data_IF_558582310209
#
_entry.id   IF_558582310209
#
_cell.length_a   1.000
_cell.length_b   1.000
_cell.length_c   1.000
_cell.angle_alpha   90.00
_cell.angle_beta   90.00
_cell.angle_gamma   90.00
#
_symmetry.space_group_name_H-M   'P 1'
#
loop_
_entity.id
_entity.type
_entity.pdbx_description
1 polymer ?
#
# COMPACT_ATOMS: atom_id res chain seq x y z
N UNK A 1 -7.27 2.74 -36.97
CA UNK A 1 -6.09 3.20 -36.20
C UNK A 1 -5.41 1.50 -35.39
N UNK A 2 -4.71 0.81 -35.56
CA UNK A 2 -4.39 -0.25 -34.82
C UNK A 2 -4.22 0.47 -33.46
N UNK A 3 -5.15 -0.28 -32.49
CA UNK A 3 -4.75 0.10 -30.90
C UNK A 3 -3.81 -0.69 -30.92
N UNK A 4 -3.14 0.07 -30.02
CA UNK A 4 -1.73 0.35 -29.07
C UNK A 4 -2.36 -1.39 -28.13
N UNK A 5 -1.98 -2.34 -28.04
CA UNK A 5 -2.09 -3.68 -27.54
C UNK A 5 -1.95 -3.49 -26.22
N UNK A 6 -2.50 -2.65 -24.88
CA UNK A 6 -2.64 -2.89 -23.50
C UNK A 6 -2.30 -4.29 -23.27
N UNK A 7 -0.85 -4.41 -22.48
CA UNK A 7 -0.09 -5.42 -22.38
C UNK A 7 0.14 -6.40 -23.23
N UNK A 8 0.43 -5.36 -24.36
CA UNK A 8 0.89 -6.05 -25.40
C UNK A 8 2.91 -6.63 -25.18
N UNK A 9 3.19 -7.62 -26.08
CA UNK A 9 4.60 -7.66 -25.61
C UNK A 9 5.37 -6.56 -26.58
N UNK A 10 6.79 -5.87 -26.70
CA UNK A 10 7.45 -5.62 -27.48
C UNK A 10 8.08 -6.35 -27.96
N UNK A 11 8.35 -6.92 -29.06
CA UNK A 11 9.55 -7.84 -29.50
C UNK A 11 10.54 -7.56 -28.79
N UNK A 12 11.72 -8.45 -28.26
CA UNK A 12 12.83 -8.43 -27.66
C UNK A 12 13.21 -7.46 -26.39
N UNK A 13 11.71 -7.01 -26.00
CA UNK A 13 11.77 -6.95 -24.45
C UNK A 13 11.18 -7.32 -23.43
N UNK A 14 10.67 -8.27 -24.10
CA UNK A 14 9.60 -9.23 -22.89
C UNK A 14 8.14 -8.81 -22.49
N UNK A 15 7.28 -8.95 -21.37
CA UNK A 15 6.04 -8.54 -21.41
C UNK A 15 6.09 -7.21 -21.19
N UNK A 16 5.23 -6.52 -20.68
CA UNK A 16 4.94 -5.15 -20.21
C UNK A 16 4.84 -5.31 -18.69
N UNK A 17 5.67 -4.72 -17.65
CA UNK A 17 5.61 -4.41 -16.87
C UNK A 17 4.25 -3.64 -15.95
N UNK A 18 3.36 -4.09 -15.80
CA UNK A 18 2.64 -2.78 -14.86
C UNK A 18 2.93 -2.39 -13.34
N UNK A 19 3.22 -1.27 -14.07
CA UNK A 19 3.51 -0.76 -12.33
C UNK A 19 2.63 -0.29 -11.06
N UNK A 20 2.53 -1.24 -10.42
CA UNK A 20 1.49 -1.15 -9.11
C UNK A 20 2.46 -0.12 -7.82
N UNK A 21 1.78 0.59 -7.38
CA UNK A 21 2.00 0.91 -6.12
C UNK A 21 1.94 0.37 -4.82
N UNK A 22 2.70 0.07 -4.23
CA UNK A 22 2.01 -0.88 -2.65
C UNK A 22 1.52 0.29 -1.61
N UNK A 23 0.68 0.05 -1.02
CA UNK A 23 0.26 1.20 0.18
C UNK A 23 0.25 -0.04 1.32
N UNK A 24 0.61 0.66 2.50
CA UNK A 24 0.29 -0.25 3.69
C UNK A 24 -0.74 0.32 4.41
N UNK A 25 -2.06 0.04 4.72
CA UNK A 25 -3.22 -0.18 5.35
C UNK A 25 -2.86 -0.35 6.95
N UNK A 26 -2.84 0.73 7.52
CA UNK A 26 -2.97 0.66 9.08
C UNK A 26 -3.95 1.28 9.42
N UNK A 27 -4.18 1.45 10.83
CA UNK A 27 -4.78 2.48 11.81
C UNK A 27 -4.53 4.22 12.22
N UNK A 28 -3.20 4.30 11.41
CA UNK A 28 -2.94 5.47 11.52
C UNK A 28 -3.32 6.77 10.59
N UNK A 29 -3.88 8.05 10.74
CA UNK A 29 -4.37 9.12 9.71
C UNK A 29 -3.42 9.50 9.24
N UNK A 30 -2.22 8.90 9.16
CA UNK A 30 -1.09 9.49 7.57
C UNK A 30 -1.55 8.75 6.84
N UNK A 31 -1.93 7.20 7.25
CA UNK A 31 -2.64 6.64 5.79
C UNK A 31 -3.19 6.73 4.85
N UNK A 32 -4.27 7.72 5.12
CA UNK A 32 -5.20 8.71 3.96
C UNK A 32 -4.94 9.30 3.32
N UNK A 33 -3.44 9.56 3.61
CA UNK A 33 -2.23 10.19 2.52
C UNK A 33 -1.30 9.49 1.72
N UNK A 34 -1.11 8.83 2.38
CA UNK A 34 -0.32 7.40 1.90
C UNK A 34 -1.21 6.89 0.59
N UNK A 35 -2.78 6.45 0.68
CA UNK A 35 -3.55 6.18 -0.03
C UNK A 35 -3.77 7.25 -1.42
N UNK A 36 -4.32 8.05 -0.71
CA UNK A 36 -3.95 9.57 -1.92
C UNK A 36 -3.33 9.70 -3.19
N UNK A 37 -2.26 9.38 -2.23
CA UNK A 37 -1.02 9.64 -3.33
C UNK A 37 -0.83 8.60 -4.45
N UNK A 38 -0.85 7.33 -3.74
CA UNK A 38 -1.15 6.41 -4.53
C UNK A 38 -1.98 5.86 -5.86
N UNK A 39 -2.70 6.43 -5.48
CA UNK A 39 -4.23 6.48 -5.92
C UNK A 39 -3.93 7.34 -7.17
N UNK A 40 -3.95 8.46 -6.71
CA UNK A 40 -3.22 9.74 -7.85
C UNK A 40 -2.38 9.45 -8.87
N UNK A 41 -1.41 9.00 -8.58
CA UNK A 41 -0.17 8.58 -9.02
C UNK A 41 -0.37 7.17 -10.03
N UNK A 42 -0.94 6.09 -9.57
CA UNK A 42 -1.85 5.22 -10.21
C UNK A 42 -2.95 5.70 -11.30
N UNK A 43 -3.20 6.58 -11.14
CA UNK A 43 -4.36 7.22 -12.06
C UNK A 43 -3.53 7.86 -13.49
N UNK A 44 -2.55 8.98 -12.81
CA UNK A 44 -1.82 9.68 -14.06
C UNK A 44 -1.10 7.94 -14.54
N UNK A 45 -0.05 7.14 -14.12
CA UNK A 45 0.99 6.08 -14.90
C UNK A 45 -0.10 5.35 -16.16
N UNK A 46 -1.27 4.78 -15.37
CA UNK A 46 -1.78 4.12 -16.06
C UNK A 46 -1.44 2.27 -14.80
N UNK A 47 -0.97 2.80 -13.92
CA UNK A 47 -0.59 2.07 -12.87
C UNK A 47 -2.12 1.13 -12.34
N UNK A 48 -1.78 0.54 -11.31
CA UNK A 48 -2.07 -0.22 -10.41
C UNK A 48 -2.19 0.21 -8.95
N UNK A 49 -2.92 -0.05 -8.03
CA UNK A 49 -3.06 -0.13 -6.52
C UNK A 49 -2.72 -1.18 -6.20
N UNK A 50 -1.68 -1.81 -5.18
CA UNK A 50 -2.02 -3.02 -3.74
C UNK A 50 -2.36 -2.29 -2.61
N UNK A 51 -3.11 -2.75 -2.12
CA UNK A 51 -3.23 -2.00 -0.71
C UNK A 51 -2.95 -3.79 0.26
N UNK A 52 -1.84 -3.39 0.97
CA UNK A 52 -1.82 -4.42 1.74
C UNK A 52 -1.83 -4.06 3.10
N UNK A 53 -2.59 -4.81 4.26
CA UNK A 53 -2.70 -5.01 5.34
C UNK A 53 -2.23 -6.11 6.40
N UNK A 54 -1.35 -5.56 7.28
CA UNK A 54 -0.42 -6.97 8.25
C UNK A 54 -0.98 -7.03 9.21
N UNK A 55 -1.26 -8.51 9.90
CA UNK A 55 -1.57 -8.60 11.11
C UNK A 55 -0.78 -8.95 12.12
N UNK A 56 -0.13 -8.42 13.30
CA UNK A 56 0.33 -8.82 13.61
C UNK A 56 0.24 -9.57 14.65
N UNK A 57 1.07 -10.57 14.96
CA UNK A 57 0.77 -11.73 15.72
C UNK A 57 0.44 -11.92 16.92
N UNK A 58 0.88 -10.98 17.85
CA UNK A 58 0.65 -10.35 19.08
C UNK A 58 -1.01 -10.36 19.67
N UNK A 59 -1.33 -9.98 18.68
CA UNK A 59 -2.87 -9.31 18.73
C UNK A 59 -3.99 -10.83 18.65
N UNK A 60 -3.09 -12.17 18.66
CA UNK A 60 -4.02 -13.49 19.37
C UNK A 60 -3.26 -13.83 19.89
N UNK A 61 -1.47 -13.70 20.95
CA UNK A 61 -0.95 -14.41 21.38
C UNK A 61 -1.84 -14.86 23.40
N UNK A 62 -2.80 -13.72 23.19
CA UNK A 62 -3.11 -13.73 25.05
C UNK A 62 -4.63 -14.40 24.97
N UNK A 63 -5.30 -14.99 24.10
CA UNK A 63 -6.65 -15.44 24.07
C UNK A 63 -6.68 -17.28 23.54
N UNK A 64 -6.04 -17.91 24.33
CA UNK A 64 -6.19 -19.02 23.81
C UNK A 64 -7.44 -19.51 23.64
N UNK A 65 -8.19 -19.89 22.43
CA UNK A 65 -9.53 -20.44 21.82
C UNK A 65 -10.36 -19.48 21.10
N UNK A 66 -9.83 -18.49 21.65
CA UNK A 66 -10.80 -17.31 20.37
C UNK A 66 -9.85 -16.37 19.70
N UNK A 67 -8.42 -17.00 18.94
CA UNK A 67 -7.99 -16.25 17.93
C UNK A 67 -8.38 -16.29 16.83
N UNK A 68 -9.09 -17.66 16.73
CA UNK A 68 -9.94 -17.55 14.91
C UNK A 68 -10.68 -16.48 14.88
N UNK A 69 -11.54 -16.33 16.02
CA UNK A 69 -12.59 -15.37 16.29
C UNK A 69 -12.18 -13.90 15.74
N UNK A 70 -10.74 -13.55 16.67
CA UNK A 70 -10.51 -12.23 16.51
C UNK A 70 -9.06 -11.98 15.21
N UNK A 71 -9.21 -12.87 14.65
CA UNK A 71 -8.80 -13.01 13.42
C UNK A 71 -9.51 -12.69 12.32
N UNK A 72 -10.74 -13.34 12.00
CA UNK A 72 -12.16 -13.44 11.18
C UNK A 72 -12.35 -11.28 11.61
N UNK A 73 -12.38 -11.23 12.78
CA UNK A 73 -12.80 -9.34 13.13
C UNK A 73 -11.85 -8.49 12.79
N UNK A 74 -10.97 -9.26 12.81
CA UNK A 74 -9.76 -8.03 12.27
C UNK A 74 -9.58 -8.05 10.82
N UNK A 75 -10.17 -9.05 10.35
CA UNK A 75 -9.97 -8.92 8.42
C UNK A 75 -11.12 -8.63 7.99
N UNK A 76 -12.21 -8.85 8.80
CA UNK A 76 -13.49 -7.86 8.36
C UNK A 76 -13.43 -6.00 8.77
N UNK A 77 -12.91 -5.33 9.66
CA UNK A 77 -12.24 -4.37 10.14
C UNK A 77 -11.61 -3.80 9.03
N UNK A 78 -10.58 -4.34 8.60
CA UNK A 78 -9.17 -3.99 7.35
C UNK A 78 -10.33 -4.12 6.04
N UNK A 79 -11.08 -4.65 5.62
CA UNK A 79 -12.14 -4.93 3.99
C UNK A 79 -13.13 -3.57 4.51
N UNK A 80 -13.64 -3.66 5.61
CA UNK A 80 -14.41 -1.92 5.50
C UNK A 80 -13.49 -0.98 5.52
N UNK A 81 -12.67 -0.70 6.35
CA UNK A 81 -11.68 -0.09 6.30
C UNK A 81 -11.21 0.25 4.41
N UNK A 82 -10.67 -0.86 4.08
CA UNK A 82 -10.38 -0.79 2.21
C UNK A 82 -11.28 -0.07 1.54
N UNK A 83 -12.39 -1.04 2.05
CA UNK A 83 -13.73 -0.78 1.17
C UNK A 83 -14.01 0.68 0.75
N UNK A 84 -13.99 1.75 1.62
CA UNK A 84 -14.05 3.19 1.87
C UNK A 84 -13.23 3.49 1.45
N UNK A 85 -11.70 3.35 1.03
CA UNK A 85 -10.88 4.36 0.20
C UNK A 85 -11.48 3.22 -1.55
N UNK A 86 -11.40 1.67 -1.91
CA UNK A 86 -11.37 1.66 -2.65
C UNK A 86 -12.62 2.11 -3.59
N UNK A 87 -13.68 2.30 -2.74
CA UNK A 87 -14.69 2.71 -3.47
C UNK A 87 -14.30 4.59 -4.00
N UNK A 88 -13.49 5.40 -3.17
CA UNK A 88 -13.32 6.82 -4.04
C UNK A 88 -12.28 6.32 -5.17
N UNK A 89 -11.49 5.67 -4.66
CA UNK A 89 -9.93 5.07 -5.79
C UNK A 89 -10.89 4.75 -7.47
N UNK A 90 -12.27 4.15 -7.07
CA UNK A 90 -12.58 3.76 -8.30
C UNK A 90 -13.50 4.45 -9.23
N UNK A 91 -14.44 5.29 -8.00
CA UNK A 91 -15.34 6.54 -8.69
C UNK A 91 -14.77 7.55 -8.97
N UNK A 92 -13.75 8.08 -8.08
CA UNK A 92 -12.69 9.21 -8.52
C UNK A 92 -12.02 9.00 -9.25
N UNK A 93 -10.85 8.08 -9.24
CA UNK A 93 -9.78 8.03 -9.87
C UNK A 93 -9.55 6.80 -11.08
N UNK A 94 -11.13 6.00 -11.18
CA UNK A 94 -10.39 5.12 -12.59
C UNK A 94 -9.59 4.18 -12.04
N UNK A 95 -9.16 3.94 -10.57
CA UNK A 95 -8.52 2.69 -9.68
C UNK A 95 -9.07 1.91 -9.46
N UNK A 96 -9.06 0.37 -9.79
CA UNK A 96 -9.91 -0.37 -9.07
C UNK A 96 -8.34 -0.97 -8.38
N UNK A 97 -8.36 -0.72 -6.77
CA UNK A 97 -7.53 -1.64 -5.86
C UNK A 97 -7.50 -2.81 -6.15
N UNK A 98 -6.08 -3.89 -5.34
CA UNK A 98 -6.69 -4.74 -4.60
C UNK A 98 -6.12 -5.05 -3.01
N UNK A 99 -6.89 -5.80 -2.69
CA UNK A 99 -6.40 -5.49 -0.93
C UNK A 99 -5.80 -7.17 -1.02
N UNK A 100 -4.38 -7.16 -0.04
CA UNK A 100 -4.16 -8.34 0.23
C UNK A 100 -4.05 -8.16 1.55
N UNK A 101 -4.23 -9.15 2.47
CA UNK A 101 -4.00 -9.26 4.14
C UNK A 101 -2.95 -10.33 4.15
N UNK A 102 -2.36 -10.13 5.08
CA UNK A 102 -1.01 -11.00 5.53
C UNK A 102 -1.11 -11.25 7.18
N UNK A 103 -0.57 -12.55 8.15
CA UNK A 103 -0.47 -12.18 9.09
C UNK A 103 1.12 -12.42 9.65
N UNK A 104 1.59 -11.65 10.27
CA UNK A 104 2.92 -11.70 11.04
C UNK A 104 3.93 -10.22 11.58
N UNK A 105 5.23 -9.95 11.07
CA UNK A 105 5.46 -8.88 11.62
C UNK A 105 5.61 -8.15 10.49
N UNK A 106 5.15 -7.08 10.55
CA UNK A 106 4.47 -6.52 8.97
C UNK A 106 6.19 -5.68 8.50
N UNK A 107 6.95 -5.31 8.74
CA UNK A 107 8.28 -5.34 8.00
C UNK A 107 8.69 -6.38 6.93
N UNK A 108 8.15 -7.88 7.70
CA UNK A 108 8.95 -8.92 6.87
C UNK A 108 7.99 -9.08 6.29
N UNK A 109 6.91 -9.00 6.35
CA UNK A 109 5.44 -9.59 5.75
C UNK A 109 5.13 -8.50 3.88
N UNK A 110 5.93 -7.13 4.66
CA UNK A 110 6.16 -6.04 3.26
C UNK A 110 6.98 -6.78 2.52
N UNK A 111 8.12 -6.88 2.88
CA UNK A 111 9.73 -7.58 2.39
C UNK A 111 9.34 -8.58 1.55
N UNK A 112 8.50 -9.39 1.58
CA UNK A 112 8.20 -10.73 1.11
C UNK A 112 7.26 -10.31 0.22
N UNK A 113 6.17 -9.99 0.48
CA UNK A 113 4.78 -9.74 -0.57
C UNK A 113 5.46 -8.95 -1.76
N UNK A 114 6.73 -8.04 -1.04
CA UNK A 114 7.19 -7.03 -2.67
C UNK A 114 8.17 -8.18 -3.59
N UNK A 115 9.09 -9.13 -2.94
CA UNK A 115 9.21 -9.94 -4.03
C UNK A 115 8.74 -11.39 -4.04
N UNK A 116 7.47 -11.15 -3.79
CA UNK A 116 6.68 -12.53 -4.33
C UNK A 116 5.64 -11.80 -5.98
N UNK A 117 5.33 -10.44 -5.47
CA UNK A 117 4.75 -9.55 -6.83
C UNK A 117 5.55 -8.41 -7.77
N UNK A 118 6.17 -9.34 -8.80
CA UNK A 118 7.15 -8.42 -9.21
C UNK A 118 6.84 -7.05 -9.76
N UNK A 119 5.26 -7.16 -10.26
CA UNK A 119 4.89 -6.00 -10.51
C UNK A 119 4.61 -4.55 -9.93
N UNK A 120 5.75 -4.67 -8.64
CA UNK A 120 5.21 -3.55 -7.78
C UNK A 120 6.53 -2.73 -7.98
N UNK A 121 6.37 -1.75 -8.07
CA UNK A 121 7.52 -0.66 -8.74
C UNK A 121 7.76 0.36 -7.36
N UNK A 122 6.94 0.38 -6.57
CA UNK A 122 7.13 1.24 -5.22
C UNK A 122 6.37 1.16 -4.00
N UNK A 123 6.95 1.27 -3.03
CA UNK A 123 6.22 1.07 -1.77
C UNK A 123 5.87 2.38 -1.14
N UNK A 124 4.64 3.10 -0.93
CA UNK A 124 4.22 4.12 -0.37
C UNK A 124 3.96 4.11 0.87
N UNK A 125 3.94 4.83 1.91
CA UNK A 125 3.92 5.09 3.40
C UNK A 125 3.48 6.02 3.81
N UNK A 126 2.42 6.42 4.69
CA UNK A 126 2.38 7.60 5.55
C UNK A 126 3.16 8.20 6.30
N UNK A 127 3.35 8.94 6.97
CA UNK A 127 4.47 9.63 7.85
C UNK A 127 3.93 10.12 8.85
N UNK A 128 4.13 10.17 9.85
CA UNK A 128 3.04 10.79 11.09
C UNK A 128 3.66 12.21 11.04
N UNK A 129 3.06 13.30 11.13
CA UNK A 129 3.59 14.63 11.17
C UNK A 129 3.71 14.98 12.94
N UNK A 130 3.21 13.88 13.69
CA UNK A 130 3.81 14.61 15.44
C UNK A 130 5.27 14.66 15.48
N UNK A 131 6.11 15.55 15.72
CA UNK A 131 7.44 15.84 16.01
C UNK A 131 7.79 15.24 17.35
N UNK A 132 6.77 14.86 18.35
CA UNK A 132 7.21 14.12 19.57
C UNK A 132 7.52 12.81 19.00
N UNK A 133 6.37 11.76 18.52
CA UNK A 133 6.20 10.66 18.03
C UNK A 133 6.98 10.27 16.83
N UNK A 134 7.81 11.32 15.93
CA UNK A 134 8.26 10.93 14.98
C UNK A 134 7.68 10.02 13.37
N UNK A 135 8.18 9.57 12.74
CA UNK A 135 7.20 9.45 11.36
C UNK A 135 6.53 8.25 11.75
N UNK A 136 6.60 7.63 12.50
CA UNK A 136 5.95 6.09 12.72
C UNK A 136 6.81 5.01 12.89
N UNK A 137 6.33 3.60 13.69
CA UNK A 137 7.16 2.58 13.39
C UNK A 137 7.61 2.18 12.05
N UNK A 138 6.59 2.04 11.24
CA UNK A 138 6.90 1.36 10.13
C UNK A 138 7.81 2.22 9.17
N UNK A 139 7.62 3.36 9.12
CA UNK A 139 8.37 4.40 8.58
C UNK A 139 10.18 4.28 9.21
N UNK A 140 10.22 4.49 10.60
CA UNK A 140 11.66 4.34 10.81
C UNK A 140 12.09 3.18 10.76
N UNK A 141 10.91 1.76 10.77
CA UNK A 141 11.85 -0.08 10.44
C UNK A 141 12.62 0.09 8.39
N UNK A 142 11.44 0.81 8.34
CA UNK A 142 11.87 0.74 6.84
C UNK A 142 12.83 1.79 6.08
N UNK A 143 12.70 2.45 6.95
CA UNK A 143 13.74 3.66 6.38
C UNK A 143 15.38 2.86 6.92
N UNK A 144 15.44 1.94 7.92
CA UNK A 144 16.95 1.51 7.90
C UNK A 144 16.94 -0.02 6.99
N UNK A 145 15.71 -0.92 6.44
CA UNK A 145 16.22 -1.22 5.69
C UNK A 145 16.32 -0.69 3.99
N UNK A 146 16.13 0.77 3.81
CA UNK A 146 16.12 1.05 2.80
C UNK A 146 17.02 0.93 1.66
N UNK A 147 18.42 0.67 2.04
CA UNK A 147 19.29 0.25 1.01
C UNK A 147 19.28 -1.14 -0.12
N UNK A 148 18.40 -2.34 0.99
CA UNK A 148 18.00 -3.23 0.63
C UNK A 148 16.99 -3.83 -0.12
N UNK A 149 15.76 -2.85 0.24
CA UNK A 149 14.81 -3.50 -0.58
C UNK A 149 14.83 -3.29 -2.04
N UNK A 150 13.62 -3.96 -2.71
CA UNK A 150 13.46 -4.15 -3.73
C UNK A 150 13.21 -3.40 -4.77
N UNK A 151 12.35 -2.43 -3.84
CA UNK A 151 11.86 -1.33 -4.67
C UNK A 151 12.03 0.01 -3.64
N UNK A 152 11.84 1.23 -4.54
CA UNK A 152 11.52 2.57 -3.93
C UNK A 152 10.85 2.50 -3.27
N UNK A 153 11.16 3.47 -1.77
CA UNK A 153 9.94 4.10 -1.46
C UNK A 153 9.85 5.30 -1.04
N UNK A 154 8.60 5.57 -1.08
CA UNK A 154 7.95 7.09 -1.24
C UNK A 154 7.13 6.80 0.36
N UNK A 155 7.45 8.38 0.82
CA UNK A 155 7.17 8.56 2.40
C UNK A 155 6.08 10.06 1.85
N UNK A 156 5.06 9.76 2.64
CA UNK A 156 4.01 10.57 2.38
C UNK A 156 3.71 11.66 3.39
N UNK A 157 4.11 13.07 3.93
CA UNK A 157 3.47 13.67 4.83
C UNK A 157 2.05 13.72 5.29
N UNK A 158 2.31 13.23 6.61
CA UNK A 158 0.12 12.89 6.82
C UNK A 158 -0.28 14.53 7.07
N UNK A 159 0.10 15.80 7.20
CA UNK A 159 -0.13 16.41 7.42
C UNK A 159 -0.09 17.11 5.79
N UNK A 160 -0.16 16.88 5.26
CA UNK A 160 0.14 17.29 3.42
C UNK A 160 -1.40 17.45 2.97
N UNK A 161 -1.82 18.91 2.81
CA UNK A 161 -2.78 19.15 2.28
C UNK A 161 -3.76 18.46 0.70
N UNK A 162 -4.72 18.36 0.70
CA UNK A 162 -5.26 17.10 -0.46
C UNK A 162 -4.93 18.11 -1.34
N UNK A 163 -4.77 19.23 -1.98
CA UNK A 163 -4.31 19.84 -2.63
C UNK A 163 -3.28 20.03 -3.45
N UNK A 164 -2.32 19.89 -2.30
CA UNK A 164 -0.70 19.60 -2.91
C UNK A 164 -0.56 18.43 -3.41
N UNK A 165 -1.03 17.34 -2.58
CA UNK A 165 -1.07 15.61 -3.18
C UNK A 165 -1.37 16.10 -3.84
N UNK A 166 -2.68 16.40 -4.77
CA UNK A 166 -3.15 16.31 -6.51
C UNK A 166 -1.79 17.29 -7.35
N UNK A 167 -1.76 17.91 -6.47
CA UNK A 167 -0.44 18.80 -7.73
C UNK A 167 0.90 18.63 -7.54
N UNK A 168 1.30 17.53 -7.06
CA UNK A 168 2.40 17.02 -6.57
C UNK A 168 2.34 15.66 -7.52
N UNK A 169 0.90 15.20 -7.38
CA UNK A 169 0.68 13.27 -7.76
C UNK A 169 0.65 13.53 -9.35
#
# INVERSE_FOLDING_TARGET
MPRVQSGGMIPGIGRPVMRKFLVVLDDSTECLNAMRFAALRAARTGGGVTVLAVIPPEEFQHWIGVGDIMREEARERIEVHFEVFAKWMRDKQGVDPELVIREGVPTDEIIAYISEDHDIGVLVLGASADKKKGPGPLVTQMSRSAGSLPVPVTIVPGDMSKEKLEAIS
#
